data_IF_238729876859
#
_entry.id   IF_238729876859
#
_cell.length_a   1.000
_cell.length_b   1.000
_cell.length_c   1.000
_cell.angle_alpha   90.00
_cell.angle_beta   90.00
_cell.angle_gamma   90.00
#
_symmetry.space_group_name_H-M   'P 1'
#
loop_
_entity.id
_entity.type
_entity.pdbx_description
1 polymer ?
#
# COMPACT_ATOMS: atom_id res chain seq x y z
N UNK A 1 -41.51 -12.17 10.87
CA UNK A 1 -42.23 -11.30 12.08
C UNK A 1 -42.86 -9.81 11.01
N UNK A 2 -43.88 -9.89 12.15
CA UNK A 2 -43.96 -7.99 11.06
C UNK A 2 -43.94 -7.23 11.92
N UNK A 3 -43.59 -5.81 11.01
CA UNK A 3 -42.67 -4.67 11.98
C UNK A 3 -43.14 -4.45 13.14
N UNK A 4 -45.30 -4.49 13.51
CA UNK A 4 -45.70 -3.95 14.73
C UNK A 4 -45.11 -5.46 15.79
N UNK A 5 -45.39 -6.45 15.34
CA UNK A 5 -44.99 -7.44 16.47
C UNK A 5 -43.65 -7.69 16.64
N UNK A 6 -42.70 -6.99 15.74
CA UNK A 6 -41.43 -7.12 16.29
C UNK A 6 -40.92 -5.86 17.26
N UNK A 7 -42.06 -4.66 17.18
CA UNK A 7 -41.64 -3.64 18.24
C UNK A 7 -42.38 -3.66 19.73
N UNK A 8 -43.25 -4.30 19.88
CA UNK A 8 -44.38 -5.05 20.43
C UNK A 8 -43.15 -5.92 21.39
N UNK A 9 -42.52 -6.79 21.13
CA UNK A 9 -41.40 -7.93 21.63
C UNK A 9 -40.67 -6.73 22.18
N UNK A 10 -40.01 -6.28 21.94
CA UNK A 10 -38.86 -5.22 21.54
C UNK A 10 -39.15 -4.05 22.59
N UNK A 11 -40.28 -4.19 23.17
CA UNK A 11 -41.14 -2.69 23.70
C UNK A 11 -41.09 -1.04 22.89
N UNK A 12 -40.22 -0.89 21.63
CA UNK A 12 -40.31 0.15 21.24
C UNK A 12 -41.52 0.52 20.52
N UNK A 13 -42.05 2.24 21.03
CA UNK A 13 -43.08 2.72 20.76
C UNK A 13 -43.12 3.04 19.14
N UNK A 14 -41.50 3.10 18.71
CA UNK A 14 -41.66 3.68 17.34
C UNK A 14 -40.85 2.94 16.26
N UNK A 15 -41.31 2.49 15.91
CA UNK A 15 -40.20 1.63 14.44
C UNK A 15 -38.84 2.09 14.43
N UNK A 16 -38.50 3.50 14.23
CA UNK A 16 -37.28 3.85 13.89
C UNK A 16 -36.30 3.81 14.90
N UNK A 17 -36.65 3.47 16.40
CA UNK A 17 -35.59 3.41 16.79
C UNK A 17 -35.29 1.87 17.06
N UNK A 18 -35.77 0.64 16.36
CA UNK A 18 -35.41 -0.14 15.83
C UNK A 18 -34.37 -0.19 14.62
N UNK A 19 -34.84 0.78 13.77
CA UNK A 19 -33.85 0.84 13.09
C UNK A 19 -32.43 1.97 13.12
N UNK A 20 -32.66 2.92 14.29
CA UNK A 20 -31.07 3.45 14.48
C UNK A 20 -30.49 3.10 15.34
N UNK A 21 -31.01 1.69 16.09
CA UNK A 21 -30.12 1.33 17.22
C UNK A 21 -30.18 0.08 17.56
N UNK A 22 -30.66 -0.79 16.51
CA UNK A 22 -30.56 -2.51 16.65
C UNK A 22 -30.64 -3.04 15.11
N UNK A 23 -30.58 -2.10 14.14
CA UNK A 23 -30.20 -2.49 12.53
C UNK A 23 -28.82 -1.68 12.52
N UNK A 24 -28.08 -2.04 12.81
CA UNK A 24 -26.85 -0.89 12.49
C UNK A 24 -26.35 -1.66 11.20
N UNK A 25 -26.31 -0.61 10.16
CA UNK A 25 -25.63 -0.94 8.80
C UNK A 25 -24.61 -1.04 8.70
N UNK A 26 -23.45 -1.15 9.87
CA UNK A 26 -21.74 -1.53 10.00
C UNK A 26 -21.94 -2.57 11.59
N UNK A 27 -21.42 -3.51 11.23
CA UNK A 27 -21.64 -4.64 12.42
C UNK A 27 -19.42 -4.46 12.60
N UNK A 28 -19.93 -3.18 13.22
CA UNK A 28 -18.22 -2.94 13.82
C UNK A 28 -17.82 -3.47 15.58
N UNK A 29 -19.18 -4.46 15.81
CA UNK A 29 -19.01 -5.13 17.28
C UNK A 29 -18.46 -6.81 16.96
N UNK A 30 -18.19 -7.14 18.04
CA UNK A 30 -17.56 -8.86 17.91
C UNK A 30 -18.97 -9.56 18.24
N UNK A 31 -19.98 -9.77 17.90
CA UNK A 31 -21.56 -9.82 18.09
C UNK A 31 -20.79 -11.73 18.74
N UNK A 32 -20.31 -12.38 18.52
CA UNK A 32 -19.46 -13.70 18.75
C UNK A 32 -18.89 -13.88 20.17
N UNK A 33 -18.32 -12.88 20.60
CA UNK A 33 -17.76 -12.88 21.99
C UNK A 33 -18.82 -12.29 22.93
N UNK A 34 -19.55 -11.18 22.57
CA UNK A 34 -20.59 -10.16 23.32
C UNK A 34 -21.29 -11.92 23.67
N UNK A 35 -21.92 -12.41 22.79
CA UNK A 35 -23.11 -13.40 23.09
C UNK A 35 -22.57 -14.54 24.08
N UNK A 36 -21.16 -14.98 24.31
CA UNK A 36 -20.30 -15.60 24.45
C UNK A 36 -20.11 -15.17 26.26
N UNK A 37 -20.02 -13.84 26.38
CA UNK A 37 -19.88 -13.04 27.49
C UNK A 37 -17.82 -13.12 27.91
N UNK A 38 -17.54 -12.91 26.18
CA UNK A 38 -15.86 -12.94 26.40
C UNK A 38 -15.99 -11.91 25.59
N UNK A 39 -14.23 -11.45 26.16
CA UNK A 39 -13.90 -9.95 25.42
C UNK A 39 -13.69 -9.80 24.05
N UNK A 40 -14.46 -8.14 23.60
CA UNK A 40 -14.47 -8.13 22.03
C UNK A 40 -13.01 -7.89 21.73
N UNK A 41 -12.83 -8.45 20.67
CA UNK A 41 -11.77 -8.08 19.81
C UNK A 41 -12.25 -6.83 18.72
N UNK A 42 -12.24 -5.80 19.12
CA UNK A 42 -12.12 -4.60 18.92
C UNK A 42 -11.07 -4.64 17.40
N UNK A 43 -10.22 -4.28 17.57
CA UNK A 43 -8.91 -4.88 16.62
C UNK A 43 -9.29 -5.31 15.42
N UNK A 44 -9.56 -6.63 15.51
CA UNK A 44 -9.68 -8.17 14.48
C UNK A 44 -11.26 -7.44 13.85
N UNK A 45 -12.37 -7.21 14.60
CA UNK A 45 -13.20 -6.32 13.80
C UNK A 45 -13.46 -5.24 13.22
N UNK A 46 -12.68 -4.29 13.52
CA UNK A 46 -12.08 -2.99 12.75
C UNK A 46 -11.45 -3.36 11.09
N UNK A 47 -10.24 -4.40 11.54
CA UNK A 47 -9.70 -5.13 10.83
C UNK A 47 -10.22 -5.73 9.29
N UNK A 48 -11.03 -6.88 9.98
CA UNK A 48 -11.98 -7.28 8.99
C UNK A 48 -12.79 -6.38 8.00
N UNK A 49 -13.52 -5.51 8.83
CA UNK A 49 -14.37 -4.06 8.05
C UNK A 49 -13.41 -3.05 7.03
N UNK A 50 -12.11 -3.00 7.51
CA UNK A 50 -11.73 -2.75 6.14
C UNK A 50 -11.10 -3.30 5.75
N UNK A 51 -10.62 -4.53 5.57
CA UNK A 51 -10.16 -5.41 4.60
C UNK A 51 -11.23 -5.34 3.88
N UNK A 52 -12.69 -5.82 4.01
CA UNK A 52 -13.85 -6.37 3.15
C UNK A 52 -13.78 -4.55 2.50
N UNK A 53 -13.73 -3.65 2.69
CA UNK A 53 -14.29 -2.36 2.13
C UNK A 53 -12.75 -2.35 0.96
N UNK A 54 -11.50 -2.84 0.92
CA UNK A 54 -10.42 -2.95 0.24
C UNK A 54 -10.79 -4.34 -1.08
N UNK A 55 -11.54 -4.73 -0.88
CA UNK A 55 -11.62 -6.57 -1.53
C UNK A 55 -12.76 -6.35 -2.49
N UNK A 56 -13.94 -5.49 -2.23
CA UNK A 56 -14.54 -4.95 -3.72
C UNK A 56 -13.28 -4.23 -4.58
N UNK A 57 -13.24 -5.12 -5.82
CA UNK A 57 -12.78 -3.78 -6.65
C UNK A 57 -13.37 -3.38 -7.41
N UNK A 58 -14.84 -3.20 -7.63
CA UNK A 58 -16.42 -2.47 -8.07
C UNK A 58 -16.14 -1.54 -7.41
N UNK A 59 -15.27 -0.73 -5.64
CA UNK A 59 -15.46 0.24 -5.25
C UNK A 59 -14.20 1.37 -6.03
N UNK A 60 -14.99 2.19 -6.49
CA UNK A 60 -13.82 3.25 -6.99
C UNK A 60 -12.94 3.85 -5.93
N UNK A 61 -11.46 3.50 -6.43
CA UNK A 61 -10.76 4.17 -5.92
C UNK A 61 -9.83 4.52 -5.88
N UNK A 62 -9.65 5.25 -7.76
CA UNK A 62 -9.00 6.58 -8.22
C UNK A 62 -10.35 7.18 -9.13
N UNK A 63 -10.22 8.51 -9.61
CA UNK A 63 -11.27 9.20 -10.30
C UNK A 63 -11.18 8.49 -11.53
N UNK A 64 -12.06 8.57 -12.62
CA UNK A 64 -11.91 8.81 -14.26
C UNK A 64 -11.48 10.03 -14.75
N UNK A 65 -11.02 9.46 -15.60
CA UNK A 65 -10.04 10.91 -16.81
C UNK A 65 -10.74 12.22 -16.36
N UNK A 66 -12.57 11.49 -16.85
CA UNK A 66 -13.86 12.54 -17.28
C UNK A 66 -14.01 13.64 -15.38
N UNK A 67 -14.03 12.35 -14.34
CA UNK A 67 -14.15 13.08 -13.06
C UNK A 67 -13.05 13.82 -12.96
N UNK A 68 -11.81 13.73 -13.13
CA UNK A 68 -10.54 14.42 -13.07
C UNK A 68 -10.44 15.41 -13.80
N UNK A 69 -11.33 15.87 -14.58
CA UNK A 69 -11.02 17.18 -15.96
C UNK A 69 -12.39 17.93 -15.43
N UNK A 70 -13.43 17.55 -14.64
CA UNK A 70 -14.61 18.41 -14.13
C UNK A 70 -14.05 19.19 -13.02
N UNK A 71 -12.84 18.39 -12.38
CA UNK A 71 -11.99 19.73 -11.48
C UNK A 71 -11.49 21.03 -11.96
N UNK A 72 -11.13 20.79 -12.86
CA UNK A 72 -10.87 21.88 -13.68
C UNK A 72 -11.86 22.98 -14.16
N UNK A 73 -13.04 22.44 -14.42
CA UNK A 73 -13.82 23.58 -14.70
C UNK A 73 -14.70 24.49 -13.17
N UNK A 74 -13.86 23.90 -12.02
CA UNK A 74 -14.56 24.77 -10.66
C UNK A 74 -14.16 26.32 -11.00
N UNK A 75 -14.93 26.60 -10.72
CA UNK A 75 -14.98 28.42 -10.68
C UNK A 75 -13.53 29.08 -10.56
N UNK A 76 -13.34 28.44 -8.60
CA UNK A 76 -12.22 29.10 -8.32
C UNK A 76 -10.94 28.27 -9.05
N UNK A 77 -10.79 27.64 -9.40
CA UNK A 77 -9.75 27.00 -10.31
C UNK A 77 -9.40 27.95 -11.94
N UNK A 78 -10.59 28.20 -12.33
CA UNK A 78 -10.53 29.19 -13.38
C UNK A 78 -9.86 30.53 -13.13
N UNK A 79 -10.57 31.03 -11.93
CA UNK A 79 -10.09 32.38 -11.57
C UNK A 79 -8.59 31.93 -11.40
N UNK A 80 -7.70 31.14 -10.49
CA UNK A 80 -6.59 30.75 -10.56
C UNK A 80 -5.77 30.60 -11.53
N UNK A 81 -6.44 29.96 -12.64
CA UNK A 81 -5.83 30.13 -13.73
C UNK A 81 -5.49 31.54 -14.83
N UNK A 82 -6.72 32.04 -14.31
CA UNK A 82 -6.81 33.42 -14.99
C UNK A 82 -5.87 34.53 -14.24
N UNK A 83 -5.69 34.14 -12.93
CA UNK A 83 -4.68 35.01 -11.96
C UNK A 83 -2.81 34.40 -12.51
N UNK A 84 -2.76 33.01 -12.59
CA UNK A 84 -1.71 32.79 -13.39
C UNK A 84 -0.87 33.09 -14.59
N UNK A 85 -2.35 33.18 -15.63
CA UNK A 85 -2.22 33.93 -16.86
C UNK A 85 -1.41 35.05 -16.66
N UNK A 86 -1.73 36.73 -16.08
CA UNK A 86 -1.40 37.94 -15.68
C UNK A 86 -0.26 38.01 -15.11
N UNK A 87 0.22 37.15 -14.23
CA UNK A 87 1.91 36.72 -13.89
C UNK A 87 3.15 36.24 -15.00
N UNK A 88 2.48 35.94 -16.49
CA UNK A 88 3.38 34.60 -16.99
C UNK A 88 4.27 35.72 -17.42
N UNK A 89 5.31 35.69 -17.95
CA UNK A 89 6.45 36.60 -18.49
C UNK A 89 6.77 37.30 -17.78
N UNK A 90 6.53 38.17 -16.42
CA UNK A 90 6.90 38.68 -15.34
C UNK A 90 8.11 38.66 -14.43
N UNK A 91 9.39 38.55 -14.76
CA UNK A 91 10.24 38.46 -13.80
C UNK A 91 10.32 38.89 -12.35
N UNK A 92 9.40 40.48 -12.40
CA UNK A 92 9.34 41.06 -11.11
C UNK A 92 8.60 40.29 -10.40
N UNK A 93 7.46 39.44 -10.94
CA UNK A 93 6.34 38.94 -10.24
C UNK A 93 6.59 37.25 -9.89
N UNK A 94 8.19 37.03 -9.78
CA UNK A 94 8.32 35.10 -9.94
C UNK A 94 7.70 34.59 -8.14
N UNK A 95 7.57 35.39 -7.52
CA UNK A 95 7.04 35.08 -6.27
C UNK A 95 5.53 34.18 -6.42
N UNK A 96 4.87 35.90 -6.66
CA UNK A 96 3.66 35.69 -6.70
C UNK A 96 3.01 34.61 -7.97
N UNK A 97 3.90 34.05 -8.80
CA UNK A 97 3.75 33.36 -9.83
C UNK A 97 3.83 32.07 -9.29
N UNK A 98 4.36 31.67 -8.57
CA UNK A 98 5.13 30.77 -7.89
C UNK A 98 3.99 30.08 -6.36
N UNK A 99 3.40 31.00 -5.90
CA UNK A 99 2.52 30.88 -5.00
C UNK A 99 1.30 30.57 -5.60
N UNK A 100 0.60 31.54 -6.73
CA UNK A 100 -0.66 31.07 -7.62
C UNK A 100 0.07 29.48 -8.00
N UNK A 101 0.53 29.10 -8.52
CA UNK A 101 1.01 27.63 -8.59
C UNK A 101 0.71 26.85 -8.26
N UNK A 102 1.20 26.98 -6.88
CA UNK A 102 1.12 26.28 -5.60
C UNK A 102 -0.46 26.05 -4.92
N UNK A 103 -1.18 27.62 -4.96
CA UNK A 103 -2.10 27.50 -4.64
C UNK A 103 -3.41 27.05 -5.68
N UNK A 104 -2.63 27.09 -6.93
CA UNK A 104 -3.84 25.94 -8.16
C UNK A 104 -3.85 24.85 -8.11
N UNK A 105 -2.12 23.90 -7.45
CA UNK A 105 -2.15 22.41 -7.31
C UNK A 105 -2.88 22.13 -6.20
N UNK A 106 -3.01 22.77 -5.07
CA UNK A 106 -3.13 22.52 -3.48
C UNK A 106 -4.41 22.46 -3.72
N UNK A 107 -5.45 23.41 -4.30
CA UNK A 107 -6.89 23.34 -5.06
C UNK A 107 -7.59 22.31 -5.26
N UNK A 108 -6.64 22.04 -6.69
CA UNK A 108 -7.17 21.17 -7.40
C UNK A 108 -6.53 19.35 -6.68
N UNK A 109 -6.19 19.30 -6.11
CA UNK A 109 -5.76 18.35 -5.30
C UNK A 109 -6.94 17.57 -3.96
N UNK A 110 -7.19 18.43 -3.37
CA UNK A 110 -8.32 19.05 -2.40
C UNK A 110 -9.87 18.90 -3.07
N UNK A 111 -9.93 19.52 -3.99
CA UNK A 111 -11.12 19.16 -5.09
C UNK A 111 -11.11 17.97 -5.58
N UNK A 112 -10.10 17.22 -5.89
CA UNK A 112 -9.94 15.64 -6.03
C UNK A 112 -10.42 14.67 -5.28
N UNK A 113 -9.35 15.01 -3.84
CA UNK A 113 -10.04 14.60 -2.58
C UNK A 113 -11.33 14.28 -2.38
N UNK A 114 -11.82 15.57 -2.08
CA UNK A 114 -13.36 15.62 -1.73
C UNK A 114 -14.46 15.14 -3.27
N UNK A 115 -14.20 14.88 -4.16
CA UNK A 115 -14.72 14.72 -5.34
C UNK A 115 -14.64 12.71 -5.15
N UNK A 116 -13.50 12.37 -4.60
CA UNK A 116 -13.18 11.10 -4.75
C UNK A 116 -14.38 10.69 -2.82
N UNK A 117 -14.02 11.31 -2.58
CA UNK A 117 -14.62 11.25 -1.07
C UNK A 117 -16.47 10.79 -1.42
N UNK A 118 -16.67 11.88 -2.21
CA UNK A 118 -18.44 11.91 -2.35
C UNK A 118 -18.79 10.78 -3.26
N UNK A 119 -18.09 10.33 -3.82
CA UNK A 119 -18.56 9.06 -5.18
C UNK A 119 -18.31 8.05 -4.02
N UNK A 120 -17.11 7.77 -3.17
CA UNK A 120 -16.81 6.70 -2.38
C UNK A 120 -18.34 6.40 -1.24
N UNK A 121 -18.66 7.45 -0.54
CA UNK A 121 -19.62 7.91 -0.05
C UNK A 121 -21.36 7.52 -0.27
N UNK A 122 -21.12 7.92 -1.70
CA UNK A 122 -22.71 7.75 -2.39
C UNK A 122 -22.54 5.90 -2.99
N UNK A 123 -21.55 5.63 -3.32
CA UNK A 123 -21.11 4.03 -3.50
C UNK A 123 -21.36 3.20 -2.13
N UNK A 124 -20.72 3.27 -0.81
CA UNK A 124 -20.84 2.69 -0.08
C UNK A 124 -22.63 2.59 0.56
N UNK A 125 -22.99 3.90 -0.26
CA UNK A 125 -24.67 4.19 0.59
C UNK A 125 -25.83 3.23 -0.35
N UNK A 126 -25.23 3.38 -2.08
CA UNK A 126 -26.24 2.64 -2.84
C UNK A 126 -26.02 1.23 -3.47
N UNK A 127 -24.65 0.86 -3.22
CA UNK A 127 -23.85 -0.52 -4.07
C UNK A 127 -25.13 -1.40 -3.15
N UNK A 128 -25.12 -1.29 -1.89
CA UNK A 128 -26.02 -2.81 -0.98
C UNK A 128 -27.48 -2.71 -1.95
N UNK A 129 -28.33 -1.53 -2.24
CA UNK A 129 -29.49 -1.21 -2.77
C UNK A 129 -29.25 -1.90 -4.02
N UNK A 130 -28.72 -1.66 -4.68
CA UNK A 130 -28.66 -2.13 -6.17
C UNK A 130 -28.03 -3.76 -6.06
N UNK A 131 -27.25 -4.39 -5.22
CA UNK A 131 -26.60 -5.56 -5.46
C UNK A 131 -28.19 -6.33 -5.01
N UNK A 132 -29.12 -5.89 -3.67
CA UNK A 132 -30.02 -6.37 -3.75
C UNK A 132 -30.84 -6.51 -4.96
N UNK A 133 -31.19 -5.14 -5.25
CA UNK A 133 -32.12 -5.31 -7.10
C UNK A 133 -31.80 -6.30 -7.84
N UNK A 134 -30.18 -6.23 -7.86
CA UNK A 134 -29.90 -7.16 -8.93
C UNK A 134 -30.05 -8.77 -8.68
N UNK A 135 -30.26 -9.10 -7.36
CA UNK A 135 -30.76 -10.17 -7.07
C UNK A 135 -32.10 -10.70 -6.89
N UNK A 136 -32.59 -9.49 -6.80
CA UNK A 136 -34.88 -9.49 -6.87
C UNK A 136 -34.75 -9.57 -7.86
N UNK A 137 -34.14 -9.42 -9.38
CA UNK A 137 -34.23 -9.61 -10.69
C UNK A 137 -34.11 -10.58 -11.21
N UNK A 138 -33.29 -11.59 -10.17
CA UNK A 138 -32.95 -12.82 -10.79
C UNK A 138 -31.51 -12.93 -11.24
N UNK A 139 -30.39 -12.08 -10.81
CA UNK A 139 -29.15 -11.69 -11.02
C UNK A 139 -28.46 -12.78 -10.26
N UNK A 140 -27.28 -13.47 -10.51
CA UNK A 140 -26.71 -14.34 -9.54
C UNK A 140 -25.53 -13.90 -9.14
N UNK A 141 -25.38 -14.08 -7.59
CA UNK A 141 -24.00 -13.94 -7.09
C UNK A 141 -22.81 -13.92 -7.99
N UNK A 142 -22.57 -14.85 -8.41
CA UNK A 142 -21.15 -15.33 -9.14
C UNK A 142 -20.77 -14.46 -10.45
N UNK A 143 -21.76 -14.14 -10.94
CA UNK A 143 -21.72 -13.06 -11.73
C UNK A 143 -21.25 -11.82 -11.51
N UNK A 144 -20.86 -11.77 -10.04
CA UNK A 144 -20.39 -10.35 -8.90
C UNK A 144 -19.03 -11.04 -8.73
N UNK A 145 -18.80 -12.42 -8.22
CA UNK A 145 -17.66 -12.79 -8.06
C UNK A 145 -16.78 -13.23 -8.56
N UNK A 146 -17.09 -13.29 -10.41
CA UNK A 146 -16.25 -13.48 -11.33
C UNK A 146 -15.31 -12.14 -11.45
N UNK A 147 -16.03 -11.06 -11.37
CA UNK A 147 -15.30 -9.26 -11.30
C UNK A 147 -14.35 -9.70 -10.31
N UNK A 148 -14.35 -9.75 -9.37
CA UNK A 148 -13.78 -9.53 -8.34
C UNK A 148 -12.57 -10.93 -8.57
N UNK A 149 -12.08 -11.33 -9.21
CA UNK A 149 -11.27 -12.39 -9.65
C UNK A 149 -10.22 -11.96 -10.58
N UNK A 150 -10.83 -11.59 -11.32
CA UNK A 150 -10.09 -11.51 -12.77
C UNK A 150 -8.53 -10.38 -12.97
N UNK A 151 -8.37 -10.17 -11.78
CA UNK A 151 -6.98 -8.55 -12.19
C UNK A 151 -6.25 -8.92 -11.55
N UNK A 152 -5.53 -10.01 -10.56
CA UNK A 152 -4.34 -10.16 -10.45
C UNK A 152 -3.93 -11.73 -10.72
N UNK A 153 -2.66 -11.74 -11.31
CA UNK A 153 -2.24 -13.04 -11.87
C UNK A 153 -1.34 -14.46 -10.41
N UNK A 154 -2.57 -14.49 -10.54
CA UNK A 154 -2.65 -15.29 -8.87
C UNK A 154 -2.32 -17.15 -8.90
N UNK A 155 -1.61 -17.29 -8.59
CA UNK A 155 -0.98 -19.22 -8.79
C UNK A 155 -2.68 -20.03 -8.91
N UNK A 156 -2.67 -21.37 -9.57
CA UNK A 156 -3.65 -21.78 -9.34
C UNK A 156 -4.72 -22.34 -8.37
N UNK A 157 -3.54 -22.34 -7.55
CA UNK A 157 -4.01 -23.06 -5.73
C UNK A 157 -4.57 -21.80 -5.02
N UNK A 158 -3.90 -20.51 -5.13
CA UNK A 158 -4.25 -19.55 -4.71
C UNK A 158 -5.93 -19.10 -5.55
N UNK A 159 -6.04 -18.61 -6.31
CA UNK A 159 -7.64 -19.08 -7.09
C UNK A 159 -8.35 -20.72 -6.39
N UNK A 160 -8.30 -21.44 -6.51
CA UNK A 160 -8.86 -22.53 -5.75
C UNK A 160 -9.26 -22.21 -4.63
N UNK A 161 -8.29 -21.58 -3.77
CA UNK A 161 -8.17 -21.44 -2.20
C UNK A 161 -9.55 -20.15 -2.52
N UNK A 162 -9.27 -19.16 -2.85
CA UNK A 162 -10.57 -17.95 -3.32
C UNK A 162 -12.18 -18.37 -3.29
N UNK A 163 -11.71 -19.30 -4.19
CA UNK A 163 -13.23 -19.97 -5.60
C UNK A 163 -13.59 -20.61 -3.82
N UNK A 164 -12.97 -21.78 -3.10
CA UNK A 164 -13.27 -22.04 -2.10
C UNK A 164 -14.05 -21.52 -1.31
N UNK A 165 -13.41 -21.02 -0.55
CA UNK A 165 -13.46 -20.27 0.59
C UNK A 165 -14.98 -18.86 0.24
N UNK A 166 -15.07 -18.62 -0.77
CA UNK A 166 -16.18 -17.88 -1.40
C UNK A 166 -17.00 -18.58 -1.98
N UNK A 167 -17.46 -19.29 -1.78
CA UNK A 167 -18.36 -20.28 -2.72
C UNK A 167 -19.34 -19.85 -1.63
N UNK A 168 -20.65 -20.00 -2.13
CA UNK A 168 -21.90 -19.94 -2.04
C UNK A 168 -22.35 -21.04 -1.49
N UNK A 169 -23.34 -21.40 -0.15
CA UNK A 169 -23.59 -22.26 0.45
C UNK A 169 -24.33 -23.40 -0.26
N UNK A 170 -24.18 -24.90 -0.38
CA UNK A 170 -24.72 -25.60 -1.04
C UNK A 170 -26.82 -25.34 -1.25
N UNK A 171 -27.41 -25.86 -2.09
CA UNK A 171 -29.15 -25.89 -1.43
C UNK A 171 -29.67 -27.32 -0.70
N UNK A 172 -28.61 -28.31 -0.78
CA UNK A 172 -28.57 -29.26 0.42
C UNK A 172 -27.80 -29.65 1.39
N UNK A 173 -27.91 -30.54 2.22
CA UNK A 173 -26.91 -30.47 3.73
C UNK A 173 -25.48 -31.35 3.18
N UNK A 174 -25.87 -32.06 1.88
CA UNK A 174 -23.94 -32.83 1.18
C UNK A 174 -23.72 -31.90 0.61
N UNK A 175 -24.55 -31.34 -0.35
CA UNK A 175 -23.42 -30.03 -1.21
C UNK A 175 -22.59 -29.07 0.32
N UNK A 176 -23.37 -28.62 1.39
CA UNK A 176 -22.71 -27.94 1.98
C UNK A 176 -21.47 -28.17 2.70
N UNK A 177 -22.11 -29.83 2.84
CA UNK A 177 -20.66 -30.56 3.37
C UNK A 177 -19.30 -30.41 2.41
N UNK A 178 -20.03 -30.79 1.29
CA UNK A 178 -18.87 -31.32 0.04
C UNK A 178 -18.10 -29.87 0.03
N UNK A 179 -18.45 -28.50 -0.11
CA UNK A 179 -18.09 -26.96 -0.30
C UNK A 179 -17.39 -27.31 0.81
N UNK A 180 -17.13 -27.34 2.18
CA UNK A 180 -16.77 -27.31 3.44
C UNK A 180 -15.53 -28.00 3.60
N UNK A 181 -15.37 -29.72 2.75
CA UNK A 181 -14.34 -30.11 2.41
C UNK A 181 -13.33 -29.76 1.35
N UNK A 182 -13.97 -29.37 0.49
CA UNK A 182 -13.32 -28.66 -0.37
C UNK A 182 -12.45 -26.99 -0.17
N UNK A 183 -13.19 -26.93 0.73
CA UNK A 183 -12.61 -25.23 1.26
C UNK A 183 -11.24 -25.51 2.51
N UNK A 184 -11.57 -26.73 3.24
CA UNK A 184 -10.50 -27.50 3.84
C UNK A 184 -9.34 -28.00 2.97
N UNK A 185 -9.87 -28.56 1.90
CA UNK A 185 -8.52 -29.29 1.34
C UNK A 185 -7.91 -28.11 0.19
N UNK A 186 -8.48 -26.75 0.05
CA UNK A 186 -8.36 -26.26 -0.91
C UNK A 186 -7.23 -25.41 0.17
N UNK A 187 -7.36 -24.98 1.42
CA UNK A 187 -6.75 -24.66 2.43
C UNK A 187 -5.14 -25.05 3.16
N UNK A 188 -5.41 -26.63 3.31
CA UNK A 188 -3.81 -27.80 3.42
C UNK A 188 -3.33 -27.51 1.99
N UNK A 189 -3.86 -27.51 0.69
CA UNK A 189 -3.21 -27.17 -0.62
C UNK A 189 -2.20 -26.13 -0.66
N UNK A 190 -2.68 -24.83 0.30
CA UNK A 190 -2.49 -23.66 0.02
C UNK A 190 -1.01 -23.35 0.81
N UNK A 191 -1.04 -24.40 1.84
CA UNK A 191 0.19 -23.98 3.05
C UNK A 191 1.29 -24.70 3.14
N UNK A 192 1.05 -25.05 1.78
CA UNK A 192 2.46 -25.75 1.59
C UNK A 192 3.34 -24.83 0.33
N UNK A 193 2.70 -24.28 -0.26
CA UNK A 193 3.09 -22.91 -1.00
C UNK A 193 3.56 -21.59 -0.20
N UNK A 194 4.93 -21.36 -0.54
CA UNK A 194 6.03 -20.39 -0.02
C UNK A 194 5.25 -19.08 -0.91
N UNK A 195 4.27 -17.50 -0.22
CA UNK A 195 4.32 -16.93 -0.70
C UNK A 195 5.73 -15.98 -1.55
N UNK A 196 5.78 -15.94 -2.45
CA UNK A 196 6.86 -15.22 -3.13
C UNK A 196 6.54 -13.56 -2.89
N UNK A 197 7.51 -12.93 -2.75
CA UNK A 197 6.71 -11.70 -1.72
C UNK A 197 6.47 -10.84 -3.61
N UNK A 198 5.16 -10.34 -3.68
CA UNK A 198 4.63 -10.22 -4.79
C UNK A 198 4.93 -8.34 -4.12
N UNK A 199 5.69 -7.81 -5.56
CA UNK A 199 5.38 -6.37 -5.02
C UNK A 199 4.04 -5.51 -5.38
N UNK A 200 3.43 -4.90 -4.55
CA UNK A 200 2.54 -3.95 -4.33
C UNK A 200 2.40 -3.57 -6.10
N UNK A 201 0.94 -3.86 -6.82
CA UNK A 201 0.23 -2.89 -7.61
C UNK A 201 1.52 -1.71 -8.63
N UNK A 202 1.35 -1.06 -9.88
CA UNK A 202 1.59 -0.50 -10.31
C UNK A 202 1.88 1.23 -9.97
N UNK A 203 3.17 1.55 -9.31
CA UNK A 203 3.35 2.57 -9.22
C UNK A 203 4.61 2.73 -8.99
N UNK A 204 5.66 2.38 -8.72
CA UNK A 204 7.08 1.97 -8.33
C UNK A 204 7.98 1.73 -9.78
N UNK A 205 8.62 2.57 -10.13
CA UNK A 205 9.55 1.97 -11.37
C UNK A 205 9.95 0.72 -12.12
N UNK A 206 9.19 1.16 -13.40
CA UNK A 206 9.84 0.09 -14.77
C UNK A 206 11.11 0.42 -14.35
N UNK A 207 11.80 -0.59 -14.17
CA UNK A 207 13.12 -0.89 -14.81
C UNK A 207 12.64 -1.23 -16.39
N UNK A 208 13.14 -0.40 -16.91
CA UNK A 208 12.95 -0.92 -18.47
C UNK A 208 13.67 -1.94 -18.94
N UNK A 209 13.51 -3.18 -18.84
CA UNK A 209 14.36 -4.56 -19.12
C UNK A 209 14.36 -4.72 -20.98
N UNK A 210 15.37 -3.90 -21.05
CA UNK A 210 15.95 -4.30 -22.89
C UNK A 210 15.93 -5.29 -23.27
N UNK A 211 15.21 -6.56 -23.99
CA UNK A 211 15.40 -7.59 -24.22
C UNK A 211 17.13 -7.72 -24.49
N UNK A 212 17.43 -9.24 -24.30
CA UNK A 212 19.14 -9.27 -24.64
C UNK A 212 19.43 -9.73 -25.80
N UNK A 213 19.79 -9.02 -26.84
CA UNK A 213 20.46 -9.22 -27.39
C UNK A 213 21.36 -10.18 -27.92
N UNK A 214 21.65 -11.15 -28.41
CA UNK A 214 23.08 -12.64 -28.19
C UNK A 214 24.58 -11.62 -28.21
N UNK A 215 24.67 -11.56 -26.73
CA UNK A 215 26.58 -11.39 -26.63
C UNK A 215 26.67 -12.69 -25.74
N UNK A 216 28.14 -12.54 -25.54
CA UNK A 216 28.80 -13.80 -24.73
C UNK A 216 28.61 -13.33 -23.20
N UNK A 217 28.18 -13.37 -21.78
CA UNK A 217 28.10 -13.18 -20.82
C UNK A 217 28.63 -13.17 -19.74
N UNK A 218 30.08 -13.66 -19.56
CA UNK A 218 30.68 -14.19 -18.66
C UNK A 218 31.87 -12.82 -18.58
N UNK A 219 32.23 -12.45 -19.13
CA UNK A 219 33.57 -11.24 -19.18
C UNK A 219 33.52 -10.13 -18.92
N UNK A 220 32.49 -9.18 -19.78
CA UNK A 220 31.63 -8.14 -19.62
C UNK A 220 30.59 -7.59 -18.70
N UNK A 221 29.63 -8.87 -18.26
CA UNK A 221 29.48 -8.82 -16.40
C UNK A 221 30.24 -8.20 -15.53
N UNK A 222 31.43 -8.58 -15.14
CA UNK A 222 31.98 -8.27 -14.48
C UNK A 222 32.65 -7.37 -14.63
N UNK A 223 32.96 -7.07 -15.77
CA UNK A 223 33.90 -5.55 -16.07
C UNK A 223 32.70 -4.22 -15.92
N UNK A 224 30.98 -4.64 -16.01
CA UNK A 224 29.60 -3.49 -15.88
C UNK A 224 29.41 -4.08 -14.22
N UNK A 225 29.85 -4.76 -13.57
CA UNK A 225 29.55 -4.96 -12.07
C UNK A 225 30.84 -4.32 -11.17
N UNK A 226 32.04 -4.29 -12.09
CA UNK A 226 32.98 -3.34 -11.33
C UNK A 226 33.07 -1.90 -11.49
N UNK A 227 32.20 -1.37 -12.88
CA UNK A 227 32.17 -0.22 -13.42
C UNK A 227 31.32 0.36 -12.70
N UNK A 228 30.10 -0.59 -12.03
CA UNK A 228 28.85 -0.09 -11.29
C UNK A 228 29.38 0.01 -9.62
N UNK A 229 29.96 -0.80 -9.00
CA UNK A 229 30.66 -0.77 -7.86
C UNK A 229 31.78 0.66 -7.74
N UNK A 230 32.29 0.82 -9.16
CA UNK A 230 33.85 2.01 -8.50
C UNK A 230 32.59 3.28 -8.77
N UNK A 231 31.41 3.29 -9.94
CA UNK A 231 30.47 4.62 -9.88
C UNK A 231 30.01 4.94 -8.41
N UNK A 232 29.42 3.82 -7.35
CA UNK A 232 28.80 3.49 -6.43
C UNK A 232 29.53 4.13 -5.19
N UNK A 233 30.87 3.61 -5.30
CA UNK A 233 32.07 3.88 -4.34
C UNK A 233 31.48 5.66 -3.94
N UNK A 234 31.58 6.51 -4.90
CA UNK A 234 31.26 8.43 -4.53
C UNK A 234 30.11 8.52 -4.05
N UNK A 235 29.02 7.40 -4.25
CA UNK A 235 27.67 7.83 -3.76
C UNK A 235 28.04 7.42 -2.29
N UNK A 236 28.64 6.70 -1.52
CA UNK A 236 28.50 6.47 -0.44
C UNK A 236 28.89 7.56 0.65
N UNK A 237 30.15 8.17 -0.08
CA UNK A 237 30.09 9.55 0.75
C UNK A 237 29.63 10.89 0.78
N UNK A 238 29.62 11.66 1.91
CA UNK A 238 28.58 12.86 1.63
C UNK A 238 29.73 14.00 1.06
N UNK A 239 28.59 14.53 0.36
CA UNK A 239 28.79 15.38 -1.04
C UNK A 239 29.34 16.99 -0.74
N UNK A 240 30.07 17.41 -1.46
CA UNK A 240 30.15 18.90 -0.99
C UNK A 240 29.00 19.74 -0.98
N UNK A 241 28.15 19.52 -1.64
CA UNK A 241 26.67 20.23 -1.76
C UNK A 241 25.42 19.93 -0.55
N UNK A 242 26.08 19.39 0.00
CA UNK A 242 25.07 18.66 1.27
C UNK A 242 23.96 18.00 1.01
N UNK A 243 24.26 17.03 -0.13
CA UNK A 243 23.53 15.45 -0.36
C UNK A 243 23.46 14.68 0.41
N UNK A 244 22.74 14.13 1.17
CA UNK A 244 22.58 13.33 2.10
C UNK A 244 23.06 12.18 1.24
N UNK A 245 23.90 10.43 1.36
CA UNK A 245 23.91 9.58 0.49
C UNK A 245 23.05 8.73 0.93
N UNK A 246 22.36 8.19 -0.32
CA UNK A 246 21.46 6.90 -0.62
C UNK A 246 21.54 5.53 -0.41
N UNK A 247 23.02 5.46 -0.02
CA UNK A 247 23.83 4.05 0.06
C UNK A 247 24.25 3.90 1.09
N UNK A 248 24.18 2.65 1.50
CA UNK A 248 24.56 1.99 2.75
C UNK A 248 26.40 1.85 2.64
N UNK A 249 27.36 2.65 3.83
CA UNK A 249 28.81 2.42 3.60
C UNK A 249 29.30 1.01 3.88
N UNK A 250 28.22 0.58 4.99
CA UNK A 250 28.41 -0.90 5.11
C UNK A 250 28.24 -2.11 4.76
N UNK A 251 26.79 -1.98 3.92
CA UNK A 251 27.15 -2.57 3.19
C UNK A 251 27.53 -2.68 2.02
N UNK A 252 28.15 -2.10 1.40
CA UNK A 252 28.56 -1.05 0.72
C UNK A 252 30.02 -2.26 0.79
N UNK A 253 30.70 -2.02 1.73
CA UNK A 253 31.58 -2.44 1.91
C UNK A 253 31.58 -4.07 2.46
N UNK A 254 30.81 -4.89 2.79
CA UNK A 254 30.63 -6.24 3.06
C UNK A 254 30.79 -7.40 1.64
N UNK A 255 32.08 -7.88 1.92
CA UNK A 255 32.16 -8.50 0.54
C UNK A 255 31.02 -10.06 0.78
N UNK A 256 30.67 -10.40 1.87
CA UNK A 256 29.55 -11.35 1.72
C UNK A 256 28.04 -11.35 1.14
N UNK A 257 28.65 -9.84 0.56
CA UNK A 257 27.15 -9.26 0.16
C UNK A 257 26.77 -9.37 -1.46
N UNK A 258 25.87 -9.52 -1.55
CA UNK A 258 25.47 -10.03 -3.51
C UNK A 258 25.75 -8.07 -4.01
N UNK A 259 26.40 -8.30 -5.22
CA UNK A 259 26.54 -6.60 -5.39
C UNK A 259 25.35 -6.11 -5.36
N UNK A 260 23.85 -6.89 -6.05
CA UNK A 260 22.69 -6.01 -5.87
C UNK A 260 22.21 -5.26 -4.57
N UNK A 261 23.22 -5.77 -3.15
CA UNK A 261 22.63 -5.65 -1.99
C UNK A 261 23.92 -4.85 -1.35
N UNK A 262 25.07 -4.58 -2.15
CA UNK A 262 25.92 -3.66 -1.81
C UNK A 262 25.61 -1.88 -2.46
N UNK A 263 25.08 -2.27 -3.55
CA UNK A 263 24.75 -0.94 -4.14
C UNK A 263 23.33 -0.90 -3.84
N UNK A 264 22.61 -1.13 -3.62
CA UNK A 264 21.01 -0.88 -3.33
C UNK A 264 20.93 0.50 -2.30
N UNK A 265 19.88 1.11 -3.54
CA UNK A 265 19.17 3.01 -3.15
C UNK A 265 18.20 2.37 -2.45
N UNK A 266 18.28 3.06 -1.46
CA UNK A 266 17.77 3.75 -0.68
C UNK A 266 16.44 4.84 -1.09
N UNK A 267 15.42 4.96 -0.78
CA UNK A 267 14.29 6.02 -1.87
C UNK A 267 14.31 7.31 -1.17
N UNK A 268 14.77 7.10 0.33
CA UNK A 268 15.53 8.63 1.11
C UNK A 268 16.50 8.72 1.93
N UNK A 269 17.30 9.72 2.52
CA UNK A 269 18.11 9.32 3.14
C UNK A 269 17.64 8.97 4.75
N UNK A 270 16.67 9.27 4.91
CA UNK A 270 15.67 8.61 6.88
C UNK A 270 15.75 7.14 6.69
N UNK A 271 15.92 6.91 5.44
CA UNK A 271 15.38 5.27 5.52
C UNK A 271 16.73 4.78 5.42
N UNK A 272 18.01 5.39 5.28
CA UNK A 272 19.14 4.28 4.99
C UNK A 272 19.55 4.70 6.80
N UNK A 273 19.20 6.04 7.13
CA UNK A 273 19.34 6.17 8.61
C UNK A 273 19.43 5.04 9.66
N UNK A 274 17.33 4.72 9.01
CA UNK A 274 17.02 3.75 9.82
C UNK A 274 17.77 2.45 10.05
N UNK A 275 17.93 2.07 8.58
CA UNK A 275 18.54 0.87 7.94
C UNK A 275 19.85 0.75 9.24
N UNK A 276 20.50 1.92 8.98
CA UNK A 276 21.94 1.77 9.69
C UNK A 276 21.55 1.45 11.30
N UNK A 277 20.80 2.31 11.34
CA UNK A 277 20.59 2.37 12.98
C UNK A 277 20.17 0.87 13.11
N UNK A 278 19.11 0.18 12.85
CA UNK A 278 18.65 -1.49 12.88
C UNK A 278 19.41 -2.19 12.52
N UNK A 279 20.22 -2.52 11.27
CA UNK A 279 21.13 -3.61 11.01
C UNK A 279 22.15 -3.34 11.26
N UNK A 280 23.57 -2.18 11.59
CA UNK A 280 24.70 -2.10 11.69
C UNK A 280 25.03 -1.27 13.50
N UNK A 281 23.97 -0.99 13.78
CA UNK A 281 24.32 -0.59 15.20
C UNK A 281 23.57 -1.32 16.61
N UNK A 282 22.12 -1.73 16.55
CA UNK A 282 21.50 -2.40 17.52
C UNK A 282 22.14 -4.00 17.63
N UNK A 283 22.83 -4.60 17.15
CA UNK A 283 23.65 -5.55 17.01
C UNK A 283 24.99 -5.61 17.25
N UNK A 284 25.55 -4.12 17.52
CA UNK A 284 27.50 -4.07 18.17
C UNK A 284 27.46 -3.70 18.74
N UNK A 285 28.20 -4.98 20.10
CA UNK A 285 28.84 -4.59 21.17
C UNK A 285 29.45 -3.30 21.36
N UNK A 286 28.92 -2.99 22.76
CA UNK A 286 29.80 -1.14 22.96
C UNK A 286 31.54 -1.08 23.09
N UNK A 287 31.75 -2.41 22.83
CA UNK A 287 33.34 -1.94 22.96
C UNK A 287 33.53 -2.89 21.87
N UNK A 288 32.76 -3.57 20.73
CA UNK A 288 33.24 -4.01 19.52
C UNK A 288 34.23 -2.80 18.77
N UNK A 289 35.56 -3.41 18.58
CA UNK A 289 35.59 -3.03 17.14
C UNK A 289 35.76 -3.29 15.49
N UNK A 290 35.63 -1.64 15.24
CA UNK A 290 34.46 -2.44 14.43
C UNK A 290 35.20 -1.05 12.72
N UNK A 291 35.58 -2.39 11.93
CA UNK A 291 36.39 -2.31 10.69
C UNK A 291 35.47 -0.76 9.49
N UNK A 292 36.01 -0.06 9.17
CA UNK A 292 35.32 0.28 8.30
C UNK A 292 35.90 0.12 6.73
N UNK A 293 35.69 -0.69 6.11
CA UNK A 293 36.12 -1.45 4.75
C UNK A 293 36.07 -0.58 3.20
N UNK A 294 35.33 0.90 3.51
CA UNK A 294 35.01 1.81 2.59
C UNK A 294 36.18 3.10 2.73
N UNK A 295 36.88 2.71 4.13
CA UNK A 295 37.86 4.15 4.56
C UNK A 295 39.11 3.43 4.98
N UNK A 296 38.58 2.10 5.01
CA UNK A 296 39.93 1.59 5.61
C UNK A 296 40.51 1.58 7.13
N UNK A 297 39.70 2.21 7.53
CA UNK A 297 39.88 2.56 9.40
C UNK A 297 39.25 1.70 10.32
N UNK A 298 40.48 1.35 11.38
CA UNK A 298 39.68 0.90 12.58
C UNK A 298 39.29 1.62 13.71
N UNK A 299 38.06 1.32 13.92
CA UNK A 299 37.07 2.27 15.24
C UNK A 299 36.88 1.26 16.39
N UNK A 300 37.86 1.98 17.64
CA UNK A 300 37.52 1.06 18.75
C UNK A 300 36.15 1.04 19.41
N UNK A 301 35.47 2.03 19.27
CA UNK A 301 34.02 1.78 19.69
C UNK A 301 33.01 2.40 18.92
N UNK A 302 32.00 1.63 19.85
CA UNK A 302 30.47 2.62 19.00
C UNK A 302 30.31 3.29 18.72
N UNK A 303 30.55 4.83 19.58
CA UNK A 303 30.40 6.07 19.43
C UNK A 303 31.48 6.27 18.68
N UNK A 304 32.70 6.19 18.13
CA UNK A 304 33.62 6.40 17.10
C UNK A 304 33.14 5.69 15.75
N UNK A 305 32.20 4.81 15.72
CA UNK A 305 31.75 4.22 14.14
C UNK A 305 30.55 5.44 14.03
N UNK A 306 30.07 5.59 14.73
CA UNK A 306 28.70 6.78 14.52
C UNK A 306 29.25 7.83 14.42
N UNK A 307 30.13 8.48 14.80
CA UNK A 307 30.81 9.74 14.66
C UNK A 307 31.75 9.65 13.57
N UNK A 308 32.04 8.49 13.00
CA UNK A 308 32.44 8.22 11.52
C UNK A 308 31.58 8.27 11.00
N UNK A 309 30.18 7.38 10.97
CA UNK A 309 29.22 6.97 9.90
C UNK A 309 28.86 8.62 9.55
N UNK A 310 28.80 9.69 10.33
CA UNK A 310 28.04 10.88 10.51
C UNK A 310 29.14 11.69 9.72
N UNK A 311 30.37 11.70 10.16
CA UNK A 311 31.55 13.04 9.48
C UNK A 311 31.87 12.50 7.82
N UNK A 312 32.14 11.02 7.67
CA UNK A 312 32.82 10.73 6.39
C UNK A 312 31.49 10.48 5.72
N UNK A 313 30.59 9.56 5.95
CA UNK A 313 29.59 9.14 5.27
C UNK A 313 27.77 9.84 5.30
N UNK A 314 27.69 10.83 5.98
CA UNK A 314 26.98 11.72 6.28
C UNK A 314 25.58 11.10 6.49
N UNK A 315 25.82 9.58 7.31
CA UNK A 315 24.52 8.69 7.69
C UNK A 315 24.62 9.40 9.24
N UNK A 316 23.03 9.57 9.24
CA UNK A 316 22.55 10.11 10.60
C UNK A 316 22.11 8.65 11.33
N UNK A 317 22.43 8.38 12.73
CA UNK A 317 21.89 7.58 13.67
C UNK A 317 20.96 8.18 14.94
#
# INVERSE_FOLDING_TARGET
MSEALRNVIMQHNDPRTFVRHYLPRRVNVDLQAIVRGLEPQAEVMQASCRMLRSLDRRRPYKLTAEQSKSVNQDPRVLRLERRRDRHRGRPTRQEESRRVERDLRNLKQRLRAKLRRNIRESWDREQAIKDIQHQLAGGSFEDIREQHLGSVERTPEHKRLITALMSLPGATLEEEMQRRNEAINAVAAYCHLEESYRPNQPGGCRLDTVPPAKMDPERETADLIEKILKAAKCMVFANEQNKRPLKCFVCFGDTNKSWHQRVYDFARPGDLSKHFKKYHLTHLEANATIKCEVCNITLGHRKHFQRHALATHGTVS
#
